data_IF_770113261538
#
_entry.id   IF_770113261538
#
_cell.length_a   1.000
_cell.length_b   1.000
_cell.length_c   1.000
_cell.angle_alpha   90.00
_cell.angle_beta   90.00
_cell.angle_gamma   90.00
#
_symmetry.space_group_name_H-M   'P 1'
#
loop_
_entity.id
_entity.type
_entity.pdbx_description
1 polymer ?
#
# COMPACT_ATOMS: atom_id res chain seq x y z
N UNK A 1 -12.45 -7.08 6.37
CA UNK A 1 -12.11 -7.71 5.16
C UNK A 1 -12.30 -9.42 5.05
N UNK A 2 -12.71 -10.05 4.06
CA UNK A 2 -12.41 -11.34 4.50
C UNK A 2 -11.40 -12.46 4.40
N UNK A 3 -10.78 -13.16 4.94
CA UNK A 3 -9.80 -14.01 4.42
C UNK A 3 -10.14 -15.17 3.33
N UNK A 4 -9.35 -14.99 1.97
CA UNK A 4 -9.70 -15.55 1.12
C UNK A 4 -10.51 -14.82 -0.14
N UNK A 5 -10.79 -14.01 0.49
CA UNK A 5 -11.88 -13.24 -0.58
C UNK A 5 -11.30 -12.86 -2.43
N UNK A 6 -10.13 -12.96 -2.47
CA UNK A 6 -9.53 -13.42 -3.77
C UNK A 6 -8.70 -14.50 -4.06
N UNK A 7 -9.25 -15.27 -3.40
CA UNK A 7 -8.30 -17.10 -3.83
C UNK A 7 -9.28 -17.72 -5.15
N UNK A 8 -10.50 -17.46 -5.29
CA UNK A 8 -11.27 -17.80 -6.37
C UNK A 8 -11.06 -16.90 -7.86
N UNK A 9 -10.74 -15.58 -7.80
CA UNK A 9 -10.58 -15.02 -8.68
C UNK A 9 -9.23 -14.87 -9.01
N UNK A 10 -7.89 -15.20 -8.15
CA UNK A 10 -6.20 -15.89 -8.32
C UNK A 10 -6.40 -16.73 -9.18
N UNK A 11 -7.45 -18.03 -8.76
CA UNK A 11 -7.23 -18.92 -9.25
C UNK A 11 -6.33 -19.21 -10.65
N UNK A 12 -5.50 -19.48 -11.15
CA UNK A 12 -5.40 -20.11 -12.65
C UNK A 12 -4.46 -18.33 -13.02
N UNK A 13 -4.29 -17.48 -12.18
CA UNK A 13 -3.62 -16.34 -12.62
C UNK A 13 -2.34 -16.42 -13.05
N UNK A 14 -1.40 -15.85 -14.18
CA UNK A 14 -0.28 -15.81 -13.93
C UNK A 14 0.89 -14.68 -13.00
N UNK A 15 -0.41 -13.49 -13.40
CA UNK A 15 -0.06 -11.71 -12.87
C UNK A 15 -1.14 -11.46 -12.22
N UNK A 16 -0.83 -10.87 -11.03
CA UNK A 16 -2.27 -10.14 -10.04
C UNK A 16 -1.84 -8.52 -10.32
N UNK A 17 -2.46 -7.23 -10.59
CA UNK A 17 -2.35 -6.34 -10.59
C UNK A 17 -3.20 -6.18 -9.17
N UNK A 18 -2.32 -5.37 -7.81
CA UNK A 18 -3.46 -4.96 -6.75
C UNK A 18 -3.12 -3.65 -6.40
N UNK A 19 -4.72 -2.91 -7.58
CA UNK A 19 -4.69 -1.34 -7.36
C UNK A 19 -5.68 -0.91 -6.48
N UNK A 20 -6.14 -1.95 -5.72
CA UNK A 20 -7.14 -1.52 -4.80
C UNK A 20 -6.58 -0.82 -3.09
N UNK A 21 -6.83 -0.03 -3.15
CA UNK A 21 -6.21 0.63 -1.43
C UNK A 21 -7.24 1.63 -1.13
N UNK A 22 -7.44 1.47 0.09
CA UNK A 22 -8.07 3.14 0.43
C UNK A 22 -7.83 4.04 0.30
N UNK A 23 -8.54 4.93 -0.40
CA UNK A 23 -8.41 6.62 -1.09
C UNK A 23 -10.08 7.35 -0.32
N UNK A 24 -9.65 8.09 0.69
CA UNK A 24 -10.71 9.28 0.90
C UNK A 24 -10.28 10.65 0.64
N UNK A 25 -9.07 11.04 -0.14
CA UNK A 25 -8.24 12.15 0.73
C UNK A 25 -9.74 13.37 -0.14
N UNK A 26 -10.01 13.18 -0.93
CA UNK A 26 -10.92 14.22 -1.90
C UNK A 26 -12.49 13.83 -1.93
N UNK A 27 -12.93 12.92 -0.90
CA UNK A 27 -14.85 12.68 -0.91
C UNK A 27 -15.32 12.45 0.72
N UNK A 28 -14.01 12.64 1.34
CA UNK A 28 -14.21 13.49 3.16
C UNK A 28 -13.68 13.18 3.98
N UNK A 29 -14.00 13.59 4.59
CA UNK A 29 -12.98 13.92 6.25
C UNK A 29 -12.73 12.58 6.83
N UNK A 30 -11.64 12.21 6.91
CA UNK A 30 -10.78 11.14 7.63
C UNK A 30 -10.87 11.16 9.09
N UNK A 31 -11.55 10.83 10.11
CA UNK A 31 -11.72 10.72 11.75
C UNK A 31 -10.58 9.86 12.43
N UNK A 32 -10.62 8.65 11.70
CA UNK A 32 -9.45 7.36 12.37
C UNK A 32 -8.67 7.36 11.20
N UNK A 33 -7.84 7.54 11.04
CA UNK A 33 -6.74 6.91 9.87
C UNK A 33 -6.01 5.87 10.10
N UNK A 34 -6.33 5.40 11.24
CA UNK A 34 -5.60 4.03 11.37
C UNK A 34 -6.64 2.68 11.41
N UNK A 35 -8.15 3.29 10.96
CA UNK A 35 -9.25 2.21 10.88
C UNK A 35 -9.57 2.25 9.33
N UNK A 36 -9.44 3.34 8.92
CA UNK A 36 -10.28 4.40 7.38
C UNK A 36 -8.99 3.97 6.83
N UNK A 37 -8.29 3.75 6.82
CA UNK A 37 -6.69 4.37 5.77
C UNK A 37 -5.36 2.97 6.29
N UNK A 38 -4.90 3.23 7.10
CA UNK A 38 -3.47 2.29 7.57
C UNK A 38 -4.13 0.98 7.62
N UNK A 39 -5.24 0.05 8.87
CA UNK A 39 -5.26 -0.77 8.69
C UNK A 39 -5.87 -1.67 7.92
N UNK A 40 -7.05 -1.15 6.79
CA UNK A 40 -7.50 -1.73 5.77
C UNK A 40 -6.51 -2.04 4.38
N UNK A 41 -5.88 -1.09 4.38
CA UNK A 41 -4.45 -1.02 3.13
C UNK A 41 -3.65 -1.82 3.46
N UNK A 42 -3.33 -2.34 4.55
CA UNK A 42 -2.42 -3.18 5.50
C UNK A 42 -2.76 -4.64 4.71
N UNK A 43 -3.98 -4.84 5.89
CA UNK A 43 -4.53 -5.98 5.82
C UNK A 43 -5.33 -6.32 4.53
N UNK A 44 -5.76 -5.32 3.42
CA UNK A 44 -6.20 -5.58 2.04
C UNK A 44 -4.79 -6.09 1.34
N UNK A 45 -3.46 -5.63 1.22
CA UNK A 45 -2.27 -6.00 0.40
C UNK A 45 -1.85 -7.56 0.86
N UNK A 46 -2.04 -7.67 2.85
CA UNK A 46 -1.87 -9.09 2.81
C UNK A 46 -2.83 -10.15 2.39
N UNK A 47 -4.03 -9.78 2.41
CA UNK A 47 -5.24 -10.68 1.62
C UNK A 47 -4.87 -11.54 0.37
N UNK A 48 -4.43 -10.20 -0.43
CA UNK A 48 -3.98 -10.31 -2.00
C UNK A 48 -2.82 -11.43 -1.92
N UNK A 49 -2.07 -10.88 -1.28
CA UNK A 49 -0.59 -11.77 -1.18
C UNK A 49 -0.65 -12.98 -0.74
N UNK A 50 -1.41 -12.97 0.23
CA UNK A 50 -1.70 -14.55 1.12
C UNK A 50 -3.12 -15.44 -0.18
N UNK A 51 -3.44 -14.87 -0.54
CA UNK A 51 -4.08 -15.88 -1.86
C UNK A 51 -3.42 -16.08 -3.16
N UNK A 52 -2.49 -14.95 -3.41
CA UNK A 52 -1.09 -16.03 -3.92
C UNK A 52 -0.53 -17.12 -4.25
N UNK A 53 -0.08 -17.05 -2.49
CA UNK A 53 0.40 -18.10 -1.77
C UNK A 53 -0.27 -19.13 -1.88
N UNK A 54 -1.45 -19.36 -0.93
CA UNK A 54 -2.57 -20.14 -1.47
C UNK A 54 -2.86 -20.95 -2.83
N UNK A 55 -3.22 -20.30 -3.95
CA UNK A 55 -3.19 -20.38 -4.74
C UNK A 55 -2.13 -21.08 -5.26
N UNK A 56 -0.68 -20.87 -5.22
CA UNK A 56 0.43 -21.74 -5.79
C UNK A 56 0.12 -23.07 -4.80
N UNK A 57 0.14 -22.86 -3.34
CA UNK A 57 0.28 -24.42 -3.06
C UNK A 57 -0.87 -24.95 -3.52
N UNK A 58 -2.07 -24.69 -3.68
CA UNK A 58 -2.87 -25.73 -3.93
C UNK A 58 -2.68 -26.21 -5.57
N UNK A 59 -2.50 -25.28 -6.19
CA UNK A 59 -2.37 -25.92 -7.99
C UNK A 59 -0.70 -26.72 -8.08
N UNK A 60 -0.21 -26.00 -7.18
CA UNK A 60 1.51 -26.85 -7.66
C UNK A 60 2.18 -26.02 -8.39
N UNK A 61 1.59 -25.02 -8.45
CA UNK A 61 2.78 -24.24 -9.23
C UNK A 61 3.66 -22.97 -9.03
N UNK A 62 4.07 -22.27 -9.97
CA UNK A 62 4.76 -21.05 -9.17
C UNK A 62 3.55 -20.35 -8.85
N UNK A 63 3.86 -19.31 -7.56
CA UNK A 63 2.95 -18.04 -7.32
C UNK A 63 2.80 -17.26 -8.57
N UNK A 64 1.28 -16.18 -8.59
CA UNK A 64 1.75 -15.83 -9.59
C UNK A 64 2.31 -14.13 -9.05
N UNK A 65 3.46 -13.63 -10.91
CA UNK A 65 3.82 -12.18 -10.11
C UNK A 65 2.93 -10.98 -9.93
N UNK A 66 3.06 -10.55 -8.36
CA UNK A 66 2.32 -9.44 -8.27
C UNK A 66 3.11 -7.80 -8.78
N UNK A 67 1.91 -7.33 -9.31
CA UNK A 67 2.56 -5.88 -9.05
C UNK A 67 1.68 -5.11 -8.51
N UNK A 68 2.06 -4.29 -7.69
CA UNK A 68 1.32 -3.37 -6.67
C UNK A 68 2.03 -1.93 -7.10
N UNK A 69 0.18 -1.35 -6.75
CA UNK A 69 0.22 0.09 -7.19
C UNK A 69 0.92 0.70 -5.65
N UNK A 70 1.65 1.16 -6.00
CA UNK A 70 2.19 2.02 -4.67
C UNK A 70 2.14 3.39 -4.70
N UNK A 71 2.38 4.29 -4.26
CA UNK A 71 2.60 5.87 -4.02
C UNK A 71 4.01 6.53 -3.98
N UNK A 72 4.34 7.63 -5.10
CA UNK A 72 5.64 8.22 -4.49
C UNK A 72 5.60 8.95 -2.58
N UNK A 73 3.74 8.52 -2.59
CA UNK A 73 4.03 9.36 -0.43
C UNK A 73 4.40 7.82 0.25
N UNK A 74 4.97 6.72 -0.28
CA UNK A 74 5.76 5.72 0.46
C UNK A 74 6.72 6.02 0.52
N UNK A 75 7.45 7.14 -0.08
CA UNK A 75 8.68 7.60 -0.58
C UNK A 75 9.17 8.74 0.03
N UNK A 76 8.53 9.82 0.24
CA UNK A 76 8.69 10.97 0.82
C UNK A 76 7.39 11.44 1.51
N UNK A 77 7.17 12.20 2.49
CA UNK A 77 6.13 13.60 2.94
C UNK A 77 6.62 14.50 2.72
N UNK A 78 5.59 15.30 2.88
CA UNK A 78 5.64 16.50 2.09
C UNK A 78 6.53 17.34 2.78
N UNK A 79 6.97 17.16 4.62
CA UNK A 79 7.53 18.01 5.46
C UNK A 79 9.24 17.19 5.08
N UNK A 80 9.53 16.03 4.56
CA UNK A 80 10.56 15.99 3.75
C UNK A 80 11.18 16.71 2.54
N UNK A 81 10.23 16.42 1.98
CA UNK A 81 10.08 17.72 0.06
C UNK A 81 10.71 18.80 0.65
N UNK A 82 10.47 19.24 1.75
CA UNK A 82 10.86 20.67 1.84
C UNK A 82 12.07 21.30 2.39
N UNK A 83 12.80 19.80 3.17
CA UNK A 83 14.08 19.82 3.50
C UNK A 83 15.57 19.20 2.76
N UNK A 84 14.77 18.57 1.33
CA UNK A 84 15.30 18.22 1.08
C UNK A 84 16.66 18.88 -0.44
N UNK A 85 17.95 18.48 -0.04
CA UNK A 85 18.43 19.89 -1.30
C UNK A 85 17.74 19.06 -2.82
N UNK A 86 17.94 20.61 -3.72
CA UNK A 86 17.39 20.23 -5.23
C UNK A 86 18.32 19.31 -5.92
N UNK A 87 19.72 19.29 -5.45
CA UNK A 87 20.68 18.53 -6.44
C UNK A 87 20.46 17.14 -5.52
N UNK A 88 19.54 16.51 -4.54
CA UNK A 88 19.44 15.37 -4.53
C UNK A 88 18.12 14.45 -4.59
N UNK A 89 18.45 13.72 -5.60
CA UNK A 89 17.23 13.10 -6.57
C UNK A 89 16.65 12.29 -5.35
N UNK A 90 15.40 11.85 -5.10
CA UNK A 90 14.59 10.54 -4.72
C UNK A 90 14.93 9.14 -5.83
N UNK A 91 15.13 8.15 -4.78
CA UNK A 91 15.08 6.66 -5.46
C UNK A 91 14.72 5.74 -4.62
N UNK A 92 14.81 4.75 -5.25
CA UNK A 92 14.20 3.20 -4.35
C UNK A 92 14.89 2.81 -3.03
N UNK A 93 16.02 3.53 -2.80
CA UNK A 93 16.29 3.12 -1.44
C UNK A 93 15.51 4.14 -0.61
N UNK A 94 14.67 5.35 -1.03
CA UNK A 94 13.97 6.53 0.49
C UNK A 94 13.04 5.98 0.62
N UNK A 95 12.92 6.42 2.00
CA UNK A 95 11.08 5.73 2.82
C UNK A 95 10.50 6.60 3.26
N UNK A 96 9.38 7.30 3.38
CA UNK A 96 8.56 8.27 4.09
C UNK A 96 8.80 7.84 5.50
N UNK A 97 9.58 8.43 6.01
CA UNK A 97 9.47 8.21 7.65
C UNK A 97 8.99 9.62 8.41
N UNK A 98 8.43 10.56 7.83
CA UNK A 98 7.71 11.76 8.36
C UNK A 98 6.28 11.63 8.72
N UNK A 99 5.65 10.59 7.81
CA UNK A 99 3.74 10.28 7.96
C UNK A 99 3.39 9.62 9.08
N UNK A 100 3.15 9.93 9.99
CA UNK A 100 2.85 9.18 11.37
C UNK A 100 1.04 9.02 11.35
N UNK A 101 0.98 8.58 11.78
CA UNK A 101 -0.70 8.00 12.65
C UNK A 101 -1.20 9.12 13.51
N UNK A 102 -0.19 9.98 13.96
CA UNK A 102 -0.82 10.90 14.88
C UNK A 102 -0.84 12.57 14.17
N UNK A 103 -0.68 12.36 12.75
CA UNK A 103 -0.50 13.40 11.94
C UNK A 103 0.43 14.26 12.12
N UNK A 104 0.97 15.12 10.74
CA UNK A 104 2.18 15.48 10.67
C UNK A 104 1.96 17.30 11.95
N UNK A 105 3.09 17.05 12.99
CA UNK A 105 3.05 18.12 13.65
C UNK A 105 2.61 19.74 13.07
N UNK A 106 1.83 20.32 13.82
CA UNK A 106 1.07 21.30 13.17
C UNK A 106 1.80 22.53 13.04
N UNK A 107 2.08 23.07 12.08
CA UNK A 107 3.42 23.49 11.43
C UNK A 107 4.13 23.48 10.44
N UNK A 108 4.26 22.16 9.85
CA UNK A 108 5.20 21.70 8.71
C UNK A 108 3.95 21.91 7.89
N UNK A 109 4.28 22.89 6.41
CA UNK A 109 3.43 22.65 5.60
C UNK A 109 3.19 21.76 4.87
#
# INVERSE_FOLDING_TARGET
LEEGAFDEAIAGCDVVHHTASPFWATSREVLDPEQELFAPALEGTRNVLNSVVRCAAASGLAPARVVLTSSVAAIFGMAEIAKRPTDQPFSEDDWNESSAPEGNPPGDP
#
